data_IF_094182864238
#
_entry.id   IF_094182864238
#
_cell.length_a   1.000
_cell.length_b   1.000
_cell.length_c   1.000
_cell.angle_alpha   90.00
_cell.angle_beta   90.00
_cell.angle_gamma   90.00
#
_symmetry.space_group_name_H-M   'P 1'
#
loop_
_entity.id
_entity.type
_entity.pdbx_description
1 polymer ?
#
# COMPACT_ATOMS: atom_id res chain seq x y z
N UNK A 1 16.03 -6.88 1.95
CA UNK A 1 15.70 -7.78 1.88
C UNK A 1 15.11 -8.58 0.16
N UNK A 2 14.07 -7.91 -0.16
CA UNK A 2 13.09 -7.74 -1.40
C UNK A 2 14.02 -7.85 -2.75
N UNK A 3 14.69 -6.45 -2.36
CA UNK A 3 15.99 -6.28 -3.62
C UNK A 3 16.68 -7.25 -4.00
N UNK A 4 16.84 -7.94 -3.23
CA UNK A 4 17.98 -9.34 -3.43
C UNK A 4 17.85 -10.68 -3.58
N UNK A 5 16.20 -10.30 -4.27
CA UNK A 5 15.37 -11.31 -4.42
C UNK A 5 15.20 -12.28 -3.14
N UNK A 6 15.18 -11.82 -1.49
CA UNK A 6 14.73 -12.24 -0.68
C UNK A 6 13.28 -12.36 -0.06
N UNK A 7 12.17 -12.54 -0.01
CA UNK A 7 11.34 -12.63 0.77
C UNK A 7 11.52 -12.77 2.38
N UNK A 8 10.81 -12.34 3.11
CA UNK A 8 10.98 -12.23 4.38
C UNK A 8 10.07 -13.02 4.91
N UNK A 9 8.79 -12.92 4.13
CA UNK A 9 7.43 -14.23 4.36
C UNK A 9 8.02 -15.66 4.00
N UNK A 10 7.73 -16.64 5.10
CA UNK A 10 8.59 -17.65 5.45
C UNK A 10 7.45 -18.28 4.33
N UNK A 11 6.28 -18.71 3.74
CA UNK A 11 5.32 -19.71 3.31
C UNK A 11 5.62 -19.00 1.71
N UNK A 12 6.16 -18.35 0.85
CA UNK A 12 6.75 -18.51 -0.21
C UNK A 12 8.00 -18.84 -0.75
N UNK A 13 7.84 -19.28 -2.07
CA UNK A 13 8.75 -20.40 -2.14
C UNK A 13 9.89 -19.23 -3.09
N UNK A 14 10.88 -19.21 -2.47
CA UNK A 14 12.57 -18.79 -2.50
C UNK A 14 12.79 -18.00 -3.29
N UNK A 15 12.45 -19.13 -4.64
CA UNK A 15 13.12 -18.90 -5.91
C UNK A 15 11.81 -18.11 -6.30
N UNK A 16 10.66 -17.81 -6.41
CA UNK A 16 9.72 -17.47 -7.29
C UNK A 16 10.11 -15.99 -6.91
N UNK A 17 10.28 -15.79 -5.91
CA UNK A 17 10.83 -14.03 -5.41
C UNK A 17 12.16 -13.60 -6.23
N UNK A 18 13.30 -14.26 -6.08
CA UNK A 18 14.57 -14.04 -6.66
C UNK A 18 14.09 -13.79 -8.25
N UNK A 19 13.28 -14.95 -8.84
CA UNK A 19 12.71 -15.07 -10.63
C UNK A 19 12.47 -13.76 -10.71
N UNK A 20 11.37 -12.90 -10.30
CA UNK A 20 10.54 -12.00 -10.04
C UNK A 20 11.22 -10.93 -10.36
N UNK A 21 12.20 -10.61 -9.35
CA UNK A 21 12.91 -9.60 -9.49
C UNK A 21 13.98 -9.63 -10.70
N UNK A 22 15.22 -10.47 -10.66
CA UNK A 22 15.77 -10.97 -11.86
C UNK A 22 15.14 -10.67 -13.34
N UNK A 23 14.01 -10.65 -13.33
CA UNK A 23 12.89 -10.10 -14.38
C UNK A 23 12.83 -8.74 -14.65
N UNK A 24 12.92 -8.29 -13.52
CA UNK A 24 12.36 -6.85 -13.26
C UNK A 24 11.29 -6.95 -13.46
N UNK A 25 10.11 -8.04 -13.14
CA UNK A 25 8.35 -7.72 -12.62
C UNK A 25 8.33 -7.60 -11.52
N UNK A 26 9.47 -7.80 -9.96
CA UNK A 26 8.91 -7.18 -9.15
C UNK A 26 10.10 -6.08 -8.31
N UNK A 27 9.85 -5.19 -8.04
CA UNK A 27 10.50 -4.12 -7.84
C UNK A 27 10.03 -3.38 -6.32
N UNK A 28 10.95 -3.36 -5.10
CA UNK A 28 10.72 -3.31 -4.32
C UNK A 28 11.65 -1.69 -3.58
N UNK A 29 10.46 -0.34 -3.50
CA UNK A 29 11.08 1.02 -2.98
C UNK A 29 10.19 1.72 -2.05
N UNK A 30 11.09 2.54 -1.44
CA UNK A 30 10.68 3.70 -0.71
C UNK A 30 10.45 4.84 -0.91
N UNK A 31 10.94 5.45 -2.34
CA UNK A 31 10.82 6.33 -3.17
C UNK A 31 9.11 6.18 -3.15
N UNK A 32 8.18 7.28 -3.06
CA UNK A 32 6.88 7.77 -3.13
C UNK A 32 6.26 7.89 -4.48
N UNK A 33 7.97 8.58 -5.50
CA UNK A 33 7.19 9.23 -6.51
C UNK A 33 6.65 8.16 -7.65
N UNK A 34 7.28 7.18 -7.70
CA UNK A 34 6.74 6.08 -8.37
C UNK A 34 5.26 5.41 -8.46
N UNK A 35 4.63 6.17 -7.65
CA UNK A 35 3.12 6.30 -7.57
C UNK A 35 2.69 6.95 -8.25
N UNK A 36 3.46 7.76 -8.89
CA UNK A 36 2.54 8.71 -10.62
C UNK A 36 2.72 7.51 -11.29
N UNK A 37 3.76 6.76 -11.39
CA UNK A 37 3.64 6.18 -12.59
C UNK A 37 2.49 4.97 -12.80
N UNK A 38 2.20 4.80 -11.61
CA UNK A 38 1.21 3.32 -11.63
C UNK A 38 -0.07 3.23 -12.09
N UNK A 39 -0.71 2.29 -12.45
CA UNK A 39 -2.20 2.35 -12.73
C UNK A 39 -3.25 2.04 -11.56
N UNK A 40 -2.35 0.66 -10.63
CA UNK A 40 -3.14 0.46 -9.85
C UNK A 40 -3.05 0.62 -8.08
N UNK A 41 -3.06 1.02 -7.20
CA UNK A 41 -2.35 1.09 -5.89
C UNK A 41 -3.26 0.58 -4.85
N UNK A 42 -2.56 -0.78 -4.57
CA UNK A 42 -3.36 -1.27 -2.96
C UNK A 42 -2.30 -1.19 -2.37
N UNK A 43 -3.34 -0.71 -1.10
CA UNK A 43 -3.49 -0.46 0.61
C UNK A 43 -3.19 -1.59 1.23
N UNK A 44 -2.11 -2.69 1.47
CA UNK A 44 -2.07 -3.36 2.67
C UNK A 44 -0.77 -3.00 3.42
N UNK A 45 -1.32 -2.07 4.39
CA UNK A 45 -0.58 -1.82 5.68
C UNK A 45 -1.23 -2.37 6.83
N UNK A 46 -0.36 -2.62 7.60
CA UNK A 46 -1.14 -3.03 9.29
C UNK A 46 -2.06 -2.10 9.49
N UNK A 47 -3.33 -2.46 10.00
CA UNK A 47 -4.20 -1.97 10.93
C UNK A 47 -4.51 -2.72 12.54
N UNK A 48 -3.16 -2.45 13.43
CA UNK A 48 -3.11 -3.13 14.41
C UNK A 48 -4.24 -2.64 15.95
N UNK A 49 -4.76 -3.31 16.38
CA UNK A 49 -6.06 -3.29 17.45
C UNK A 49 -5.22 -2.10 18.75
N UNK A 50 -6.01 -1.19 18.89
CA UNK A 50 -5.82 -0.16 20.40
C UNK A 50 -6.24 -1.38 21.11
N UNK A 51 -5.86 -0.59 22.73
CA UNK A 51 -6.19 -1.20 23.93
C UNK A 51 -7.77 -1.34 23.81
N UNK A 52 -8.64 -0.48 23.40
CA UNK A 52 -10.30 -0.47 22.87
C UNK A 52 -10.57 -1.61 22.25
N UNK A 53 -9.83 -2.29 21.49
CA UNK A 53 -9.80 -2.88 19.81
C UNK A 53 -10.58 -2.15 19.35
N UNK A 54 -10.20 -1.11 19.24
CA UNK A 54 -10.83 -0.39 17.85
C UNK A 54 -9.05 -0.59 16.79
N UNK A 55 -9.37 -0.69 15.66
CA UNK A 55 -8.71 -0.13 14.60
C UNK A 55 -7.78 0.52 14.37
N UNK A 56 -6.44 1.09 14.61
CA UNK A 56 -5.74 1.74 14.54
C UNK A 56 -5.35 2.43 12.99
N UNK A 57 -6.04 3.47 12.13
CA UNK A 57 -6.32 3.73 10.81
C UNK A 57 -4.66 4.76 11.00
N UNK A 58 -3.99 4.72 11.65
CA UNK A 58 -2.52 5.79 11.45
C UNK A 58 -2.11 5.72 9.76
N UNK A 59 -1.81 4.43 10.03
CA UNK A 59 -1.17 3.26 9.06
C UNK A 59 -1.84 3.55 7.58
N UNK A 60 -3.02 3.72 7.44
CA UNK A 60 -3.71 3.95 6.08
C UNK A 60 -3.94 5.35 6.54
N UNK A 61 -3.95 6.44 6.99
CA UNK A 61 -3.95 7.49 6.75
C UNK A 61 -2.67 7.90 5.92
N UNK A 62 -1.28 7.50 6.25
CA UNK A 62 -0.23 8.16 6.34
C UNK A 62 0.16 7.23 4.60
N UNK A 63 -0.48 6.17 4.30
CA UNK A 63 -0.09 5.54 2.64
C UNK A 63 -1.46 6.53 2.40
N UNK A 64 -2.41 6.68 2.07
CA UNK A 64 -3.31 7.64 1.99
C UNK A 64 -2.74 8.84 1.19
N UNK A 65 -2.20 9.46 2.24
CA UNK A 65 -1.48 10.92 1.97
C UNK A 65 -0.57 10.47 1.31
N UNK A 66 0.70 9.31 1.26
CA UNK A 66 1.25 9.89 0.93
C UNK A 66 1.10 8.95 -1.07
N UNK A 67 0.10 8.51 -1.00
CA UNK A 67 -0.63 8.28 -2.45
C UNK A 67 -1.19 9.58 -2.97
N UNK A 68 -1.66 10.08 -2.02
CA UNK A 68 -2.18 12.10 -2.64
C UNK A 68 -1.33 12.86 -3.30
N UNK A 69 0.01 12.87 -2.46
CA UNK A 69 1.12 13.74 -3.52
C UNK A 69 1.62 13.31 -4.61
N UNK A 70 1.32 11.94 -5.08
CA UNK A 70 1.10 11.48 -6.19
C UNK A 70 0.21 11.07 -7.11
N UNK A 71 -0.74 11.88 -6.77
CA UNK A 71 -2.05 11.07 -7.20
C UNK A 71 -2.58 11.80 -8.69
N UNK A 72 -2.36 10.74 -9.60
CA UNK A 72 -3.09 11.41 -11.40
C UNK A 72 -4.55 10.30 -11.52
N UNK A 73 -4.86 11.65 -12.54
CA UNK A 73 -6.10 10.63 -13.39
C UNK A 73 -5.82 9.40 -13.81
N UNK A 74 -6.75 8.79 -13.84
CA UNK A 74 -6.98 7.49 -14.18
C UNK A 74 -6.57 6.24 -13.36
N UNK A 75 -5.76 6.31 -12.20
CA UNK A 75 -5.70 5.68 -11.36
C UNK A 75 -6.89 4.78 -10.34
N UNK A 76 -6.51 3.69 -10.23
CA UNK A 76 -7.41 2.51 -9.43
C UNK A 76 -6.78 2.22 -7.93
N UNK A 77 -7.39 2.93 -6.83
CA UNK A 77 -6.78 2.40 -5.46
C UNK A 77 -7.79 2.05 -4.79
N UNK A 78 -6.89 1.05 -4.23
CA UNK A 78 -7.84 -0.64 -3.85
C UNK A 78 -7.47 -0.52 -2.07
N UNK A 79 -8.52 -0.73 -0.73
CA UNK A 79 -7.86 -0.66 0.07
C UNK A 79 -8.48 -1.78 0.43
N UNK A 80 -7.45 -2.70 0.94
CA UNK A 80 -7.24 -4.27 1.32
C UNK A 80 -6.69 -4.38 2.66
N UNK A 81 -6.21 -3.60 3.72
CA UNK A 81 -5.87 -3.74 5.00
C UNK A 81 -7.59 -3.85 5.54
N UNK A 82 -7.48 -4.77 6.34
CA UNK A 82 -8.68 -5.41 7.65
C UNK A 82 -9.25 -3.97 8.03
N UNK A 83 -10.61 -3.07 7.84
CA UNK A 83 -11.04 -2.12 8.22
C UNK A 83 -12.44 -2.31 8.75
N UNK A 84 -13.01 -1.17 9.17
CA UNK A 84 -14.46 -0.94 9.31
C UNK A 84 -14.84 -0.47 8.63
N UNK A 85 -16.87 -1.11 8.19
CA UNK A 85 -17.01 -0.51 6.99
C UNK A 85 -17.02 0.84 6.99
N UNK A 86 -17.12 1.50 5.76
CA UNK A 86 -16.97 2.57 5.46
C UNK A 86 -16.06 3.45 5.28
N UNK A 87 -14.66 2.89 5.69
CA UNK A 87 -13.39 3.36 5.80
C UNK A 87 -12.63 4.19 4.45
N UNK A 88 -13.39 3.12 3.43
CA UNK A 88 -13.10 3.83 1.59
C UNK A 88 -14.26 5.09 1.83
N UNK A 89 -15.35 4.88 1.86
CA UNK A 89 -16.03 6.42 1.69
C UNK A 89 -15.76 7.58 2.41
N UNK A 90 -15.60 7.26 3.78
CA UNK A 90 -15.48 8.22 4.61
C UNK A 90 -14.20 8.75 5.56
N UNK A 91 -13.07 7.84 5.11
CA UNK A 91 -11.76 8.32 5.86
C UNK A 91 -10.90 8.03 4.39
N UNK A 92 -10.83 7.20 3.40
CA UNK A 92 -9.82 6.97 2.40
C UNK A 92 -10.12 7.99 1.28
N UNK A 93 -11.50 7.79 0.30
CA UNK A 93 -11.90 9.00 -0.04
C UNK A 93 -11.73 10.46 -0.33
N UNK A 94 -12.27 11.24 1.40
CA UNK A 94 -12.34 12.04 1.43
C UNK A 94 -10.65 12.89 1.74
N UNK A 95 -9.47 11.92 2.28
CA UNK A 95 -8.27 12.42 1.86
C UNK A 95 -7.59 12.86 0.71
N UNK A 96 -7.81 12.01 -0.01
CA UNK A 96 -7.32 11.53 -1.07
C UNK A 96 -8.06 13.03 -2.11
N UNK A 97 -9.13 13.15 -1.94
CA UNK A 97 -9.47 14.46 -2.83
C UNK A 97 -9.48 15.37 -2.24
N UNK A 98 -9.52 16.16 -1.00
CA UNK A 98 -8.97 17.24 0.05
C UNK A 98 -7.57 17.27 -0.61
N UNK A 99 -7.49 17.95 -1.95
CA UNK A 99 -6.30 19.05 -2.34
C UNK A 99 -6.38 20.03 -1.15
N UNK A 100 -5.13 20.82 -0.79
CA UNK A 100 -4.93 22.02 0.11
C UNK A 100 -5.08 22.98 -1.38
#
# INVERSE_FOLDING_TARGET
KIRAGVSYISDLNKDEVRTLVERKKLKATNDYKVLGELEVICICVPTPLSKTKEPDLSYIYSATDKIREYLRKGQLIILESTTYPGTTEEVVLPRLENKN
#
